data_IF_011678191041
#
_entry.id   IF_011678191041
#
_cell.length_a   1.000
_cell.length_b   1.000
_cell.length_c   1.000
_cell.angle_alpha   90.00
_cell.angle_beta   90.00
_cell.angle_gamma   90.00
#
_symmetry.space_group_name_H-M   'P 1'
#
loop_
_entity.id
_entity.type
_entity.pdbx_description
1 polymer ?
#
# COMPACT_ATOMS: atom_id res chain seq x y z
N UNK A 1 -69.81 -95.38 19.07
CA UNK A 1 -69.01 -95.62 18.53
C UNK A 1 -68.36 -94.70 17.78
N UNK A 2 -66.76 -93.64 18.09
CA UNK A 2 -65.98 -94.24 18.62
C UNK A 2 -65.46 -92.51 18.56
N UNK A 3 -65.03 -91.87 19.72
CA UNK A 3 -64.19 -91.34 20.41
C UNK A 3 -62.59 -91.03 19.98
N UNK A 4 -62.14 -90.16 20.13
CA UNK A 4 -60.37 -89.58 19.53
C UNK A 4 -60.44 -88.08 19.39
N UNK A 5 -60.68 -87.72 20.92
CA UNK A 5 -60.01 -86.22 21.77
C UNK A 5 -58.29 -86.15 20.26
N UNK A 6 -58.71 -84.76 20.45
CA UNK A 6 -56.91 -84.27 20.54
C UNK A 6 -56.94 -82.73 20.14
N UNK A 7 -57.96 -81.41 21.14
CA UNK A 7 -57.10 -80.27 21.52
C UNK A 7 -55.30 -79.93 21.22
N UNK A 8 -55.04 -80.23 20.36
CA UNK A 8 -53.95 -78.89 20.57
C UNK A 8 -54.06 -77.48 19.28
N UNK A 9 -54.05 -76.35 19.96
CA UNK A 9 -53.71 -75.06 20.35
C UNK A 9 -53.50 -74.26 18.55
N UNK A 10 -54.74 -73.40 18.73
CA UNK A 10 -54.35 -72.46 17.75
C UNK A 10 -53.62 -71.44 18.01
N UNK A 11 -52.34 -71.80 17.56
CA UNK A 11 -51.28 -70.28 17.71
C UNK A 11 -51.50 -69.79 16.67
N UNK A 12 -51.61 -68.04 16.83
CA UNK A 12 -51.76 -67.20 15.67
C UNK A 12 -50.40 -66.71 16.20
N UNK A 13 -49.27 -67.98 15.07
CA UNK A 13 -48.25 -66.93 14.78
C UNK A 13 -48.19 -65.64 14.42
N UNK A 14 -47.71 -64.51 14.65
CA UNK A 14 -47.57 -63.47 14.72
C UNK A 14 -46.70 -63.66 13.72
N UNK A 15 -46.45 -63.60 12.55
CA UNK A 15 -45.44 -63.03 11.20
C UNK A 15 -45.28 -61.71 10.99
N UNK A 16 -44.29 -61.76 12.07
CA UNK A 16 -43.80 -60.06 12.34
C UNK A 16 -43.15 -59.80 10.67
N UNK A 17 -43.75 -59.12 9.55
CA UNK A 17 -43.63 -58.67 8.60
C UNK A 17 -42.34 -58.24 8.78
N UNK A 18 -41.47 -58.91 8.43
CA UNK A 18 -40.25 -58.30 8.18
C UNK A 18 -39.84 -57.19 7.10
N UNK A 19 -39.82 -56.36 7.43
CA UNK A 19 -39.44 -55.26 6.42
C UNK A 19 -38.16 -55.89 5.67
N UNK A 20 -38.33 -56.49 4.53
CA UNK A 20 -37.17 -57.05 3.92
C UNK A 20 -36.82 -55.20 3.30
N UNK A 21 -35.37 -54.93 4.17
CA UNK A 21 -34.92 -53.99 3.35
C UNK A 21 -34.57 -53.94 1.86
N UNK A 22 -34.79 -53.03 0.90
CA UNK A 22 -34.97 -53.45 -0.26
C UNK A 22 -32.90 -53.41 -0.29
N UNK A 23 -32.48 -54.33 -1.30
CA UNK A 23 -30.72 -54.58 -1.64
C UNK A 23 -30.53 -53.07 -1.82
N UNK A 24 -31.34 -52.10 -2.35
CA UNK A 24 -30.73 -50.69 -2.51
C UNK A 24 -30.52 -50.10 -1.24
N UNK A 25 -30.94 -50.29 -0.20
CA UNK A 25 -30.36 -49.52 1.14
C UNK A 25 -28.91 -49.92 1.69
N UNK A 26 -28.60 -51.43 1.58
CA UNK A 26 -27.45 -51.71 1.67
C UNK A 26 -26.85 -51.25 0.53
N UNK A 27 -26.67 -51.26 -0.68
CA UNK A 27 -25.94 -50.32 -1.97
C UNK A 27 -25.81 -49.07 -1.55
N UNK A 28 -26.71 -47.93 -0.84
CA UNK A 28 -26.82 -47.22 -0.97
C UNK A 28 -25.85 -46.62 0.52
N UNK A 29 -25.64 -47.13 1.45
CA UNK A 29 -24.97 -47.16 2.67
C UNK A 29 -23.70 -47.67 1.95
N UNK A 30 -23.27 -48.46 1.54
CA UNK A 30 -22.18 -48.49 0.95
C UNK A 30 -21.78 -47.48 0.10
N UNK A 31 -22.11 -47.07 -0.81
CA UNK A 31 -21.78 -45.91 -1.71
C UNK A 31 -21.50 -44.44 -1.07
N UNK A 32 -22.52 -44.69 0.14
CA UNK A 32 -22.02 -43.29 1.26
C UNK A 32 -20.66 -43.35 1.74
N UNK A 33 -20.46 -44.97 2.55
CA UNK A 33 -19.11 -44.93 3.37
C UNK A 33 -17.97 -44.31 2.37
N UNK A 34 -18.53 -45.51 0.55
CA UNK A 34 -17.63 -44.89 0.15
C UNK A 34 -16.59 -42.95 -0.19
N UNK A 35 -18.09 -42.33 -0.76
CA UNK A 35 -18.14 -40.77 -0.93
C UNK A 35 -18.25 -40.44 0.06
N UNK A 36 -18.32 -40.33 1.05
CA UNK A 36 -18.21 -39.33 2.50
C UNK A 36 -16.49 -39.15 2.86
N UNK A 37 -15.95 -40.21 2.79
CA UNK A 37 -14.33 -39.91 2.86
C UNK A 37 -13.72 -38.98 2.22
N UNK A 38 -13.94 -39.10 0.88
CA UNK A 38 -13.06 -38.70 -0.48
C UNK A 38 -13.74 -36.92 -0.44
N UNK A 39 -15.44 -36.73 -0.08
CA UNK A 39 -16.03 -35.39 0.23
C UNK A 39 -15.16 -34.42 1.36
N UNK A 40 -14.99 -35.75 2.45
CA UNK A 40 -14.15 -34.62 3.87
C UNK A 40 -13.34 -33.93 3.58
N UNK A 41 -12.23 -35.20 2.86
CA UNK A 41 -11.15 -34.79 2.60
C UNK A 41 -10.75 -33.41 0.95
N UNK A 42 -12.00 -33.66 -0.11
CA UNK A 42 -11.82 -32.22 -0.88
C UNK A 42 -11.95 -31.33 0.05
N UNK A 43 -13.25 -31.30 0.79
CA UNK A 43 -13.31 -29.90 1.87
C UNK A 43 -12.15 -29.53 2.69
N UNK A 44 -11.98 -30.49 3.04
CA UNK A 44 -10.55 -29.82 3.67
C UNK A 44 -9.31 -29.72 3.29
N UNK A 45 -9.07 -30.24 2.27
CA UNK A 45 -8.09 -29.45 1.23
C UNK A 45 -8.07 -28.23 0.42
N UNK A 46 -9.66 -28.00 -0.18
CA UNK A 46 -10.79 -26.89 -0.22
C UNK A 46 -10.19 -25.77 0.97
N UNK A 47 -10.88 -26.07 1.60
CA UNK A 47 -10.31 -25.19 3.04
C UNK A 47 -8.79 -24.76 3.45
N UNK A 48 -7.83 -25.59 3.17
CA UNK A 48 -6.69 -25.27 3.53
C UNK A 48 -5.91 -24.42 1.94
N UNK A 49 -6.30 -24.51 1.13
CA UNK A 49 -6.14 -23.86 -0.35
C UNK A 49 -6.79 -22.42 -0.14
N UNK A 50 -7.61 -22.47 0.33
CA UNK A 50 -8.14 -20.89 0.53
C UNK A 50 -7.50 -20.67 1.51
N UNK A 51 -7.47 -20.80 2.81
CA UNK A 51 -5.78 -20.32 4.21
C UNK A 51 -4.75 -19.62 3.07
N UNK A 52 -4.02 -20.08 1.99
CA UNK A 52 -2.91 -19.96 1.46
C UNK A 52 -3.38 -19.03 0.35
N UNK A 53 -4.32 -18.88 -0.33
CA UNK A 53 -4.13 -17.43 -1.36
C UNK A 53 -4.55 -16.48 -0.44
N UNK A 54 -5.08 -16.03 0.63
CA UNK A 54 -5.34 -14.68 1.06
C UNK A 54 -3.80 -14.68 1.52
N UNK A 55 -3.05 -15.21 2.28
CA UNK A 55 -2.07 -14.96 3.17
C UNK A 55 -0.65 -14.28 1.98
N UNK A 56 -0.97 -15.12 1.19
CA UNK A 56 0.15 -14.53 -0.26
C UNK A 56 -0.05 -13.04 -0.95
N UNK A 57 -1.68 -12.91 -0.69
CA UNK A 57 -2.15 -11.63 -1.77
C UNK A 57 -1.71 -10.50 -0.50
N UNK A 58 -2.31 -10.59 0.59
CA UNK A 58 -1.57 -9.92 1.93
C UNK A 58 0.06 -9.43 1.61
N UNK A 59 0.27 -10.76 1.94
CA UNK A 59 2.03 -10.13 1.86
C UNK A 59 2.92 -9.52 0.83
N UNK A 60 1.99 -9.86 -0.14
CA UNK A 60 2.38 -9.12 -1.59
C UNK A 60 2.27 -7.46 -1.34
N UNK A 61 0.73 -7.42 -1.38
CA UNK A 61 0.28 -5.74 -1.03
C UNK A 61 1.24 -5.29 0.35
N UNK A 62 0.92 -5.91 1.23
CA UNK A 62 2.01 -5.07 2.12
C UNK A 62 3.34 -4.97 1.91
N UNK A 63 4.16 -5.61 1.45
CA UNK A 63 5.05 -5.98 1.42
C UNK A 63 6.14 -5.21 0.09
N UNK A 64 4.55 -4.70 -1.29
CA UNK A 64 5.43 -3.81 -2.22
C UNK A 64 4.83 -2.28 -1.09
N UNK A 65 3.89 -2.27 -0.55
CA UNK A 65 3.20 -1.10 0.12
C UNK A 65 4.76 -0.50 0.78
N UNK A 66 5.10 -1.73 1.62
CA UNK A 66 6.30 -1.22 2.45
C UNK A 66 7.25 -0.66 1.64
N UNK A 67 7.75 -1.45 0.85
CA UNK A 67 8.83 -0.53 -0.55
C UNK A 67 8.56 0.31 -0.95
N UNK A 68 7.33 1.07 -1.47
CA UNK A 68 7.33 2.12 -2.05
C UNK A 68 7.25 3.32 -0.82
N UNK A 69 7.07 2.85 0.38
CA UNK A 69 7.08 4.57 1.39
C UNK A 69 8.72 3.97 1.78
N UNK A 70 9.03 2.76 1.88
CA UNK A 70 10.37 3.29 2.30
C UNK A 70 11.56 3.52 1.22
N UNK A 71 11.00 4.02 0.52
CA UNK A 71 11.75 4.51 -0.98
C UNK A 71 11.78 5.69 -1.25
N UNK A 72 10.26 5.81 -1.09
CA UNK A 72 9.97 7.76 -0.52
C UNK A 72 10.38 7.98 0.31
N UNK A 73 10.26 7.75 1.04
CA UNK A 73 11.44 8.47 2.86
C UNK A 73 13.05 8.29 2.50
N UNK A 74 13.40 7.42 1.64
CA UNK A 74 14.79 7.35 1.51
C UNK A 74 15.20 8.76 0.15
N UNK A 75 14.34 9.04 -0.39
CA UNK A 75 14.64 9.98 -1.80
C UNK A 75 14.28 11.34 -0.73
N UNK A 76 13.14 11.52 0.02
CA UNK A 76 12.76 12.75 1.19
C UNK A 76 14.10 13.19 1.66
N UNK A 77 15.08 11.86 2.38
CA UNK A 77 15.93 12.23 3.30
C UNK A 77 16.87 13.03 2.44
N UNK A 78 17.34 12.29 1.34
CA UNK A 78 18.14 12.43 0.14
C UNK A 78 17.87 14.02 0.47
N UNK A 79 16.98 14.69 -0.36
CA UNK A 79 16.66 15.64 -0.35
C UNK A 79 16.65 17.23 0.15
N UNK A 80 16.10 16.52 1.58
CA UNK A 80 16.43 17.28 2.75
C UNK A 80 17.93 17.14 3.34
N UNK A 81 19.02 16.28 2.71
CA UNK A 81 20.14 16.37 2.92
C UNK A 81 20.81 17.43 2.19
N UNK A 82 20.51 17.17 0.87
CA UNK A 82 20.95 18.50 0.22
C UNK A 82 20.33 19.75 0.37
N UNK A 83 19.18 19.94 0.02
CA UNK A 83 19.11 21.07 0.87
C UNK A 83 19.59 22.04 2.24
N UNK A 84 19.87 20.76 3.17
CA UNK A 84 20.83 21.72 4.43
C UNK A 84 22.56 22.09 3.86
N UNK A 85 23.33 20.75 2.65
CA UNK A 85 24.40 21.47 2.23
C UNK A 85 23.85 22.70 1.52
N UNK A 86 22.78 22.67 1.10
CA UNK A 86 23.15 24.17 -0.40
C UNK A 86 22.74 25.38 0.89
N UNK A 87 21.35 25.43 2.08
CA UNK A 87 21.27 26.42 2.83
C UNK A 87 22.39 27.02 3.45
N UNK A 88 23.51 25.99 3.82
CA UNK A 88 24.69 26.36 4.48
C UNK A 88 26.02 26.75 3.62
N UNK A 89 26.00 27.11 2.45
CA UNK A 89 26.34 27.48 1.03
C UNK A 89 26.85 29.03 1.22
N UNK A 90 28.20 29.65 1.32
CA UNK A 90 28.60 30.70 1.13
C UNK A 90 28.02 31.53 -0.02
N UNK A 91 27.85 31.45 -0.75
CA UNK A 91 27.43 32.25 -1.82
C UNK A 91 26.09 32.65 -1.95
N UNK A 92 24.60 31.94 -0.94
CA UNK A 92 23.37 32.15 -0.73
C UNK A 92 23.90 32.67 0.35
N UNK A 93 24.26 32.50 1.54
CA UNK A 93 24.56 33.41 2.72
C UNK A 93 25.41 34.81 2.13
N UNK A 94 26.18 35.26 1.58
CA UNK A 94 26.67 36.41 1.06
C UNK A 94 25.75 37.34 0.39
N UNK A 95 24.29 36.77 0.26
CA UNK A 95 23.36 37.12 -1.04
C UNK A 95 24.01 37.05 -2.66
N UNK A 96 25.10 36.52 -2.97
CA UNK A 96 25.69 36.61 -4.25
C UNK A 96 24.95 35.15 -4.65
N UNK A 97 23.35 35.97 -5.66
CA UNK A 97 22.30 34.50 -5.46
C UNK A 97 23.17 33.99 -7.43
N UNK A 98 23.83 35.14 -7.76
CA UNK A 98 24.46 34.29 -9.36
C UNK A 98 25.57 33.42 -9.38
N UNK A 99 26.12 33.61 -8.44
CA UNK A 99 27.28 32.59 -7.74
C UNK A 99 26.74 31.64 -7.37
N UNK A 100 25.68 31.67 -6.24
CA UNK A 100 24.68 30.32 -5.85
C UNK A 100 24.34 29.79 -7.27
N UNK A 101 23.49 30.68 -7.93
CA UNK A 101 22.88 29.62 -9.12
C UNK A 101 23.72 29.25 -10.16
N UNK A 102 25.14 29.45 -10.22
CA UNK A 102 25.82 28.66 -11.30
C UNK A 102 26.28 27.14 -10.42
N UNK A 103 26.80 27.57 -9.26
CA UNK A 103 27.44 26.21 -8.60
C UNK A 103 26.09 25.56 -8.20
N UNK A 104 24.94 25.57 -8.14
CA UNK A 104 23.32 24.30 -8.31
C UNK A 104 23.28 24.33 -9.22
N UNK A 105 23.06 25.09 -10.68
CA UNK A 105 22.71 24.77 -11.63
C UNK A 105 23.60 23.58 -12.13
N UNK A 106 25.03 23.76 -11.90
CA UNK A 106 26.18 22.74 -12.71
C UNK A 106 25.66 21.33 -11.43
N UNK A 107 25.50 21.31 -10.02
CA UNK A 107 25.52 20.25 -9.77
C UNK A 107 23.94 20.04 -9.47
N UNK A 108 23.09 20.19 -10.24
CA UNK A 108 21.46 19.64 -10.88
C UNK A 108 21.84 19.31 -12.05
N UNK A 109 22.59 19.25 -12.57
CA UNK A 109 22.64 19.42 -14.31
C UNK A 109 22.23 18.03 -14.39
N UNK A 110 21.30 16.99 -15.31
CA UNK A 110 21.14 15.66 -15.29
C UNK A 110 20.23 15.34 -14.28
N UNK A 111 20.01 16.22 -12.87
CA UNK A 111 19.82 15.20 -12.45
C UNK A 111 17.53 15.09 -12.38
N UNK A 112 17.25 16.35 -12.98
CA UNK A 112 15.55 16.48 -13.59
C UNK A 112 15.39 17.05 -11.86
N UNK A 113 16.18 17.27 -10.63
CA UNK A 113 15.43 17.91 -10.49
C UNK A 113 15.92 19.88 -10.21
N UNK A 114 15.47 20.57 -9.61
CA UNK A 114 15.71 21.73 -9.53
C UNK A 114 15.33 22.53 -8.26
N UNK A 115 16.28 23.84 -7.98
CA UNK A 115 15.92 24.47 -6.43
C UNK A 115 15.49 26.20 -7.14
N UNK A 116 14.34 26.39 -5.77
CA UNK A 116 14.43 28.28 -6.02
C UNK A 116 14.80 28.29 -4.30
N UNK A 117 15.00 29.89 -4.68
CA UNK A 117 14.95 30.65 -3.39
C UNK A 117 13.97 31.61 -3.22
N UNK A 118 13.46 31.52 -1.78
CA UNK A 118 12.54 32.72 -1.80
C UNK A 118 13.24 33.71 -0.59
N UNK A 119 12.41 35.12 -0.81
CA UNK A 119 12.83 35.82 -0.09
C UNK A 119 11.81 35.89 1.13
N UNK A 120 12.09 37.13 2.44
CA UNK A 120 10.95 37.29 3.14
C UNK A 120 10.15 37.49 2.71
N UNK A 121 9.46 37.89 1.57
CA UNK A 121 8.13 38.26 1.19
C UNK A 121 7.79 37.34 0.43
N UNK A 122 7.94 36.16 0.22
CA UNK A 122 7.77 34.76 -0.38
C UNK A 122 7.68 34.93 -2.31
N UNK A 123 8.76 35.62 -2.23
CA UNK A 123 9.30 36.12 -3.90
C UNK A 123 10.07 35.46 -4.19
N UNK A 124 10.06 34.29 -5.42
CA UNK A 124 11.28 34.01 -6.05
C UNK A 124 12.29 34.55 -6.58
N UNK A 125 13.58 34.43 -6.00
CA UNK A 125 14.88 35.57 -6.17
C UNK A 125 16.08 34.57 -7.08
N UNK A 126 15.54 33.57 -7.14
CA UNK A 126 16.82 32.45 -8.09
C UNK A 126 15.98 31.39 -8.13
N UNK A 127 16.19 30.72 -9.39
CA UNK A 127 15.03 29.31 -9.52
C UNK A 127 17.10 28.64 -10.31
N UNK A 128 16.76 27.57 -10.24
CA UNK A 128 18.11 26.43 -11.13
C UNK A 128 16.99 25.89 -12.60
N UNK A 129 15.94 26.42 -12.54
CA UNK A 129 15.19 26.07 -13.94
C UNK A 129 15.31 26.50 -15.20
N UNK A 130 15.94 27.82 -14.67
CA UNK A 130 15.92 28.77 -16.25
C UNK A 130 17.29 29.63 -15.81
N UNK A 131 17.75 30.09 -16.47
CA UNK A 131 18.89 31.18 -16.58
C UNK A 131 18.77 32.25 -15.56
N UNK A 132 19.64 32.43 -15.08
CA UNK A 132 19.73 33.48 -13.69
C UNK A 132 19.32 34.93 -14.05
N UNK A 133 18.28 35.72 -13.51
CA UNK A 133 17.53 36.65 -14.07
C UNK A 133 17.71 37.60 -12.47
N UNK A 134 18.83 38.62 -12.22
CA UNK A 134 18.75 39.69 -11.23
C UNK A 134 17.54 40.58 -11.52
N UNK A 135 16.95 39.86 -10.56
CA UNK A 135 15.15 40.59 -9.83
C UNK A 135 14.09 39.28 -8.89
N UNK A 136 13.36 40.58 -8.18
CA UNK A 136 12.31 39.06 -7.79
C UNK A 136 11.40 39.03 -9.10
N UNK A 137 10.85 37.61 -9.00
CA UNK A 137 10.24 36.85 -9.83
C UNK A 137 8.75 36.65 -9.74
N UNK A 138 8.22 36.00 -9.95
CA UNK A 138 6.35 35.44 -9.02
C UNK A 138 6.55 35.18 -7.62
N UNK A 139 5.26 35.49 -7.67
CA UNK A 139 5.52 35.37 -6.03
C UNK A 139 5.27 33.79 -5.84
N UNK A 140 5.61 32.72 -4.73
CA UNK A 140 5.32 31.55 -4.17
C UNK A 140 3.96 30.77 -4.64
N UNK A 141 4.07 29.60 -5.87
CA UNK A 141 2.67 29.21 -5.76
C UNK A 141 1.95 28.63 -4.28
N UNK A 142 2.26 28.75 -3.48
CA UNK A 142 2.00 28.37 -2.03
C UNK A 142 2.68 28.93 -0.67
N UNK A 143 1.78 30.21 -0.37
CA UNK A 143 2.14 31.14 0.24
C UNK A 143 2.11 30.76 1.87
N UNK A 144 1.52 29.78 1.90
CA UNK A 144 1.71 29.44 3.48
C UNK A 144 1.96 28.37 3.96
N UNK A 145 2.56 27.57 2.98
CA UNK A 145 3.56 26.64 3.21
C UNK A 145 5.03 27.44 3.94
N UNK A 146 5.14 27.68 2.54
CA UNK A 146 6.44 28.58 2.29
C UNK A 146 6.78 29.83 3.45
N UNK A 147 5.80 30.28 4.14
CA UNK A 147 5.63 30.95 4.91
C UNK A 147 6.21 30.25 6.71
N UNK A 148 5.36 29.15 6.59
CA UNK A 148 5.62 27.86 7.91
C UNK A 148 7.01 27.65 7.49
N UNK A 149 8.16 27.34 6.82
CA UNK A 149 9.34 27.08 6.10
C UNK A 149 10.19 28.12 6.74
N UNK A 150 9.61 29.57 6.32
CA UNK A 150 10.45 30.76 6.70
C UNK A 150 10.52 30.93 8.57
N UNK A 151 9.50 30.52 8.90
CA UNK A 151 9.31 30.32 10.90
C UNK A 151 10.17 28.87 11.38
N UNK A 152 10.61 27.94 10.37
CA UNK A 152 10.66 26.76 11.49
C UNK A 152 12.33 26.01 11.36
N UNK A 153 13.26 25.95 11.40
CA UNK A 153 14.39 25.17 11.54
C UNK A 153 14.60 23.57 10.92
N UNK A 154 13.35 23.29 10.53
CA UNK A 154 13.15 22.20 10.19
C UNK A 154 12.68 22.05 8.77
N UNK A 155 13.15 21.54 7.60
CA UNK A 155 12.24 21.21 6.43
C UNK A 155 11.31 20.82 6.42
N UNK A 156 10.07 20.96 5.44
CA UNK A 156 9.08 21.07 5.62
C UNK A 156 8.80 20.68 4.21
N UNK A 157 8.07 19.53 4.10
CA UNK A 157 7.89 18.96 2.82
C UNK A 157 6.57 19.56 2.39
N UNK A 158 5.93 20.36 1.36
CA UNK A 158 4.91 20.44 0.74
C UNK A 158 4.15 19.05 0.47
N UNK A 159 3.22 19.21 0.68
CA UNK A 159 2.32 18.00 -0.31
C UNK A 159 2.00 18.57 -1.85
N UNK A 160 1.80 17.39 -2.81
CA UNK A 160 1.86 17.58 -4.23
C UNK A 160 1.69 18.26 -4.14
N UNK A 161 1.59 19.77 -5.53
CA UNK A 161 1.34 20.73 -5.76
C UNK A 161 1.59 21.08 -7.39
N UNK A 162 0.73 21.73 -8.03
CA UNK A 162 1.06 21.94 -9.69
C UNK A 162 2.04 23.04 -9.44
N UNK A 163 3.27 22.79 -10.07
CA UNK A 163 3.96 23.63 -10.23
C UNK A 163 3.82 25.07 -11.03
N UNK A 164 3.72 26.16 -10.65
CA UNK A 164 3.55 27.19 -11.68
C UNK A 164 4.59 27.78 -12.99
N UNK A 165 5.45 26.80 -12.75
CA UNK A 165 6.64 27.09 -14.18
C UNK A 165 6.55 25.85 -14.64
N UNK A 166 6.35 24.65 -14.18
CA UNK A 166 6.38 23.41 -14.95
C UNK A 166 5.22 22.83 -15.37
N UNK A 167 3.81 23.13 -14.65
CA UNK A 167 2.49 22.70 -15.13
C UNK A 167 2.60 21.08 -14.85
N UNK A 168 3.40 20.81 -14.15
CA UNK A 168 3.31 19.18 -13.48
C UNK A 168 3.23 19.63 -11.82
N UNK A 169 2.56 18.00 -11.35
CA UNK A 169 2.59 17.55 -9.77
C UNK A 169 4.29 17.43 -9.55
N UNK A 170 4.63 18.03 -8.34
CA UNK A 170 5.99 18.53 -8.25
C UNK A 170 5.51 17.97 -6.06
N UNK A 171 6.65 17.83 -5.84
CA UNK A 171 6.85 17.43 -4.48
C UNK A 171 7.94 18.68 -4.19
N UNK A 172 7.29 19.39 -3.41
CA UNK A 172 8.76 20.68 -2.88
C UNK A 172 8.96 20.29 -1.26
N UNK A 173 10.55 20.11 -1.31
CA UNK A 173 11.17 20.22 0.36
C UNK A 173 11.57 21.77 0.27
N UNK A 174 11.45 22.65 1.41
CA UNK A 174 11.60 23.63 1.52
C UNK A 174 12.30 23.85 3.18
N UNK A 175 13.22 24.64 3.21
CA UNK A 175 14.08 24.95 4.31
C UNK A 175 14.38 26.60 4.51
N UNK A 176 14.16 26.62 5.71
CA UNK A 176 14.35 27.95 6.29
C UNK A 176 15.94 27.98 6.34
N UNK A 177 16.20 29.27 5.61
CA UNK A 177 17.76 29.93 6.20
C UNK A 177 17.73 31.38 6.98
N UNK A 178 18.04 30.93 7.94
CA UNK A 178 18.48 31.96 9.25
C UNK A 178 19.93 32.54 8.98
N UNK A 179 19.55 33.94 8.96
CA UNK A 179 21.11 34.80 9.09
C UNK A 179 21.47 35.34 10.17
#
# INVERSE_FOLDING_TARGET
>A
MADGASATEANPRLRGRRVARPIAVYLVVLGLVALIPAFIFSAVLLQRNNETQERVVETLITGTARSIVQSVDREINANITTLKVLSANPALLSGDMAGFHRQVSDALAGTGSFIFVLDSDLYTVMTSRRPYQPARQGRSADPDTSGRALTGDLPIVANMIMGVVSKEYVVNVLLGVHN
#
